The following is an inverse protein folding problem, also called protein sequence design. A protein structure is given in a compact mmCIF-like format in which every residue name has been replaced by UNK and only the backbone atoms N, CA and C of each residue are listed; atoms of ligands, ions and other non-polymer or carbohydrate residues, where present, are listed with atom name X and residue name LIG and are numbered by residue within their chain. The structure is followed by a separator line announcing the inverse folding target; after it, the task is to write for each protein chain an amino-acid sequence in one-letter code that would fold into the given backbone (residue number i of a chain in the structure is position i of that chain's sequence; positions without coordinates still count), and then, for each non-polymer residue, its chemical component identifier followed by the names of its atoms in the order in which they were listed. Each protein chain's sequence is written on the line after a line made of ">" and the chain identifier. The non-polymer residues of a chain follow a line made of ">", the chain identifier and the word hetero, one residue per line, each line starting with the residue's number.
data_IF_085833099522
#
_entry.id   IF_085833099522
#
_cell.length_a   1.000
_cell.length_b   1.000
_cell.length_c   1.000
_cell.angle_alpha   90.00
_cell.angle_beta   90.00
_cell.angle_gamma   90.00
#
_symmetry.space_group_name_H-M   'P 1'
#
loop_
_entity.id
_entity.type
_entity.pdbx_description
1 polymer ?
#
# COMPACT_ATOMS: atom_id res chain seq x y z
N UNK A 1 -22.22 -9.35 21.00
CA UNK A 1 -22.28 -8.78 19.29
C UNK A 1 -20.78 -8.73 18.76
N UNK A 2 -21.03 -9.31 17.59
CA UNK A 2 -19.50 -8.80 16.83
C UNK A 2 -19.53 -7.71 16.19
N UNK A 3 -18.78 -6.77 16.92
CA UNK A 3 -18.30 -5.33 16.17
C UNK A 3 -18.43 -5.69 15.04
N UNK A 4 -19.05 -5.31 13.89
CA UNK A 4 -18.55 -5.07 12.64
C UNK A 4 -18.34 -3.50 12.13
N UNK A 5 -16.72 -3.72 11.75
CA UNK A 5 -15.49 -2.91 11.48
C UNK A 5 -16.33 -1.77 10.42
N UNK A 6 -15.91 -0.68 10.67
CA UNK A 6 -16.41 0.54 9.73
C UNK A 6 -15.58 0.47 9.02
N UNK A 7 -16.15 0.81 7.73
CA UNK A 7 -14.77 1.10 6.34
C UNK A 7 -13.72 2.15 6.77
N UNK A 8 -13.63 3.17 8.11
CA UNK A 8 -12.91 3.79 8.49
C UNK A 8 -11.93 2.37 9.08
N UNK A 9 -12.04 1.84 9.95
CA UNK A 9 -11.75 0.99 11.16
C UNK A 9 -10.73 -0.13 9.92
N UNK A 10 -11.14 -0.43 8.87
CA UNK A 10 -10.89 -1.34 8.16
C UNK A 10 -9.95 -0.34 6.92
N UNK A 11 -10.25 0.81 6.36
CA UNK A 11 -8.53 1.52 6.27
C UNK A 11 -7.66 1.89 7.23
N UNK A 12 -7.71 2.51 8.59
CA UNK A 12 -6.68 2.13 9.44
C UNK A 12 -5.90 1.01 9.55
N UNK A 13 -6.45 0.10 9.65
CA UNK A 13 -6.01 -1.68 9.68
C UNK A 13 -4.89 -1.91 8.09
N UNK A 14 -5.39 -1.48 6.95
CA UNK A 14 -4.47 -1.55 5.67
C UNK A 14 -3.50 -0.82 6.07
N UNK A 15 -3.82 0.25 6.36
CA UNK A 15 -2.25 1.55 7.17
C UNK A 15 -1.72 0.75 7.96
N UNK A 16 -1.95 0.40 8.90
CA UNK A 16 -0.86 -0.34 10.17
C UNK A 16 -0.84 -2.04 9.78
N UNK A 17 -1.08 -2.54 8.81
CA UNK A 17 -0.59 -4.01 8.46
C UNK A 17 0.61 -3.49 7.32
N UNK A 18 0.47 -2.61 6.67
CA UNK A 18 1.21 -2.08 5.41
C UNK A 18 2.40 -1.58 6.05
N UNK A 19 2.37 -0.46 7.37
CA UNK A 19 3.48 -0.49 8.29
C UNK A 19 3.99 -1.17 8.89
N UNK A 20 4.00 -2.43 9.40
CA UNK A 20 4.47 -3.83 10.28
C UNK A 20 4.94 -4.61 8.88
N UNK A 21 4.43 -4.88 8.42
CA UNK A 21 5.14 -5.46 6.84
C UNK A 21 6.69 -4.61 6.31
N UNK A 22 6.29 -3.46 6.05
CA UNK A 22 7.56 -2.40 6.15
C UNK A 22 8.42 -2.96 7.30
N UNK A 23 8.46 -2.44 8.56
CA UNK A 23 9.12 -2.79 9.25
C UNK A 23 9.60 -4.36 9.71
N UNK A 24 8.72 -5.58 9.40
CA UNK A 24 9.18 -6.65 10.41
C UNK A 24 10.00 -7.31 9.07
N UNK A 25 9.26 -7.23 7.70
CA UNK A 25 10.20 -8.13 6.46
C UNK A 25 10.84 -7.34 5.35
N UNK A 26 11.13 -5.90 6.12
CA UNK A 26 11.84 -5.65 5.57
C UNK A 26 12.15 -5.05 3.68
N UNK A 27 10.65 -5.13 3.90
CA UNK A 27 10.28 -4.71 2.09
C UNK A 27 10.09 -3.39 2.37
N UNK A 28 10.40 -2.48 1.09
CA UNK A 28 10.32 -1.44 0.63
C UNK A 28 8.93 -1.00 0.58
N UNK A 29 8.67 0.53 0.89
CA UNK A 29 6.94 0.94 0.68
C UNK A 29 6.00 0.56 -0.45
N UNK A 30 6.95 0.09 -1.59
CA UNK A 30 5.68 0.16 -2.92
C UNK A 30 5.41 -1.53 -2.24
N UNK A 31 6.53 -2.61 -1.96
CA UNK A 31 6.43 -3.84 -1.69
C UNK A 31 5.45 -3.98 -0.78
N UNK A 32 5.39 -3.49 0.34
CA UNK A 32 4.79 -3.50 1.71
C UNK A 32 3.05 -3.31 1.23
N UNK A 33 2.94 -2.04 0.50
CA UNK A 33 1.67 -1.74 -0.22
C UNK A 33 0.86 -2.82 -0.95
N UNK A 34 1.55 -2.92 -1.85
CA UNK A 34 1.37 -3.73 -3.19
C UNK A 34 0.74 -5.12 -2.16
N UNK A 35 1.99 -6.21 -1.36
CA UNK A 35 1.64 -7.02 -0.80
C UNK A 35 0.60 -7.15 0.14
N UNK A 36 0.48 -6.38 0.79
CA UNK A 36 -0.94 -6.04 2.17
C UNK A 36 -1.79 -5.86 0.97
N UNK A 37 -2.47 -5.11 0.03
CA UNK A 37 -3.66 -5.03 -0.77
C UNK A 37 -4.11 -6.05 -1.73
N UNK A 38 -3.08 -6.92 -2.16
CA UNK A 38 -3.08 -8.34 -2.31
C UNK A 38 -3.95 -9.51 -1.47
N UNK A 39 -3.12 -9.82 -0.10
CA UNK A 39 -3.37 -10.47 0.57
C UNK A 39 -4.67 -10.33 1.45
N UNK A 40 -4.81 -9.47 1.68
CA UNK A 40 -6.00 -8.82 2.51
C UNK A 40 -7.50 -8.91 1.42
N UNK A 41 -7.41 -8.75 -0.01
CA UNK A 41 -8.48 -8.47 -0.78
C UNK A 41 -8.49 -10.01 -1.12
N UNK A 42 -7.52 -10.92 -1.19
CA UNK A 42 -7.71 -12.28 -2.02
C UNK A 42 -7.55 -12.05 -3.46
N UNK A 43 -6.76 -11.25 -3.52
CA UNK A 43 -5.62 -10.66 -4.78
C UNK A 43 -5.13 -12.08 -5.99
N UNK A 44 -5.04 -12.38 -6.80
CA UNK A 44 -4.73 -13.48 -7.89
C UNK A 44 -3.20 -13.42 -7.40
N UNK A 45 -2.37 -12.46 -7.11
CA UNK A 45 -0.95 -12.92 -6.89
C UNK A 45 -0.84 -13.60 -5.79
N UNK A 46 0.99 -14.54 -5.87
CA UNK A 46 1.33 -15.16 -4.61
C UNK A 46 1.92 -14.15 -3.85
N UNK A 47 2.18 -14.43 -2.31
CA UNK A 47 2.94 -12.89 -1.79
C UNK A 47 4.56 -12.42 -2.80
N UNK A 48 5.09 -13.49 -3.18
CA UNK A 48 6.37 -13.40 -3.89
C UNK A 48 6.12 -12.56 -4.89
N UNK A 49 5.26 -12.57 -6.04
CA UNK A 49 5.23 -11.83 -6.97
C UNK A 49 4.43 -10.65 -6.71
N UNK A 50 3.75 -10.04 -5.86
CA UNK A 50 3.18 -9.11 -5.53
C UNK A 50 3.96 -8.22 -4.70
N UNK A 51 5.11 -8.73 -3.67
CA UNK A 51 6.31 -8.01 -3.57
C UNK A 51 6.75 -7.71 -4.57
N UNK A 52 7.45 -8.52 -5.40
CA UNK A 52 8.48 -8.38 -6.63
C UNK A 52 8.09 -7.28 -7.99
N UNK A 53 6.85 -7.59 -7.83
CA UNK A 53 5.84 -6.17 -8.65
C UNK A 53 6.59 -4.86 -8.10
N UNK A 54 6.39 -5.03 -6.52
CA UNK A 54 6.99 -3.58 -6.05
C UNK A 54 8.21 -2.76 -5.67
N UNK A 55 9.21 -4.11 -6.11
CA UNK A 55 10.78 -4.13 -6.24
C UNK A 55 11.49 -2.85 -7.05
N UNK A 56 10.81 -2.67 -8.30
CA UNK A 56 11.72 -1.57 -9.19
C UNK A 56 10.94 -0.13 -8.41
N UNK A 57 10.25 -0.02 -7.48
CA UNK A 57 10.07 0.77 -7.15
C UNK A 57 10.21 1.17 -5.97
N UNK A 58 11.50 0.59 -4.87
CA UNK A 58 11.96 0.87 -3.19
C UNK A 58 13.03 2.09 -4.07
N UNK A 59 12.78 2.74 -2.30
CA UNK A 59 14.20 3.64 -2.61
C UNK A 59 13.93 5.33 -3.51
N UNK A 60 13.10 5.79 -4.18
CA UNK A 60 12.53 6.41 -5.16
C UNK A 60 13.20 6.79 -6.19
N UNK A 61 12.32 6.59 -7.30
CA UNK A 61 11.68 5.26 -7.44
C UNK A 61 12.46 4.05 -6.62
N UNK A 62 13.69 4.20 -7.35
CA UNK A 62 15.29 3.73 -7.24
C UNK A 62 16.82 3.93 -6.71
N UNK A 63 16.59 5.39 -5.67
CA UNK A 63 17.60 6.00 -5.63
C UNK A 63 17.45 7.55 -6.72
N UNK A 64 16.64 7.24 -7.86
CA UNK A 64 16.95 8.45 -8.36
C UNK A 64 16.03 9.67 -8.08
N UNK A 65 15.43 9.63 -6.89
CA UNK A 65 14.56 10.36 -6.50
C UNK A 65 13.29 10.84 -6.67
N UNK A 66 12.60 9.48 -7.66
CA UNK A 66 11.43 10.01 -8.45
C UNK A 66 10.44 9.87 -7.52
N UNK A 67 8.91 9.00 -8.00
CA UNK A 67 7.95 9.29 -7.07
C UNK A 67 8.15 7.99 -5.87
N UNK A 68 7.35 8.54 -4.84
CA UNK A 68 7.03 7.57 -3.73
C UNK A 68 6.83 6.19 -3.68
N UNK A 69 7.31 5.11 -3.22
CA UNK A 69 7.09 3.78 -3.66
C UNK A 69 5.53 3.51 -3.15
N UNK A 70 5.27 4.07 -1.86
CA UNK A 70 3.96 4.03 -1.16
C UNK A 70 2.96 4.80 -2.00
N UNK A 71 3.15 5.87 -2.59
CA UNK A 71 1.91 6.15 -3.85
C UNK A 71 2.06 5.27 -5.08
N UNK A 72 3.07 4.55 -5.56
CA UNK A 72 3.14 3.76 -6.44
C UNK A 72 2.84 2.50 -6.63
N UNK A 73 3.13 1.85 -5.23
CA UNK A 73 2.36 0.44 -5.07
C UNK A 73 0.65 0.65 -4.67
N UNK A 74 0.53 2.00 -4.39
CA UNK A 74 -1.31 2.11 -3.98
C UNK A 74 -2.09 1.96 -5.64
N UNK A 75 -0.75 2.82 -6.45
CA UNK A 75 -1.50 3.22 -7.71
C UNK A 75 -1.74 1.72 -8.95
N UNK A 76 -0.73 0.56 -8.35
CA UNK A 76 -0.74 -0.27 -8.69
C UNK A 76 -1.76 -1.61 -8.21
N UNK A 77 -2.12 -1.19 -6.65
CA UNK A 77 -3.24 -2.10 -6.07
C UNK A 77 -4.42 -1.57 -6.31
N UNK A 78 -4.76 -0.14 -6.81
CA UNK A 78 -5.96 -0.09 -7.38
C UNK A 78 -6.02 -0.33 -9.37
N UNK A 79 -5.06 -0.51 -9.60
CA UNK A 79 -4.58 -1.11 -11.03
C UNK A 79 -5.27 -2.44 -11.05
N UNK A 80 -4.49 -3.30 -10.11
CA UNK A 80 -4.56 -5.04 -10.09
C UNK A 80 -6.70 -4.89 -9.54
N UNK A 81 -7.37 -3.89 -9.01
CA UNK A 81 -8.18 -4.27 -8.58
C UNK A 81 -9.40 -3.71 -9.35
N UNK A 82 -9.41 -2.32 -9.64
CA UNK A 82 -9.98 -1.34 -10.68
C UNK A 82 -9.48 -1.30 -11.96
N UNK A 83 -8.58 -1.57 -12.35
CA UNK A 83 -7.99 -1.48 -13.97
C UNK A 83 -8.33 -1.75 -14.87
N UNK A 84 -8.36 -1.02 -16.01
CA UNK A 84 -9.13 -1.59 -17.85
C UNK A 84 -8.70 -2.59 -18.42
N UNK A 85 -7.76 -3.33 -17.86
CA UNK A 85 -7.31 -4.86 -18.13
C UNK A 85 -7.88 -6.12 -17.25
N UNK A 86 -8.58 -5.79 -15.79
CA UNK A 86 -8.97 -6.78 -14.92
C UNK A 86 -10.65 -7.28 -15.82
N UNK A 87 -11.05 -8.06 -15.66
CA UNK A 87 -12.33 -8.51 -15.99
C UNK A 87 -13.02 -8.14 -14.85
N UNK A 88 -14.60 -7.01 -15.13
CA UNK A 88 -14.87 -6.29 -14.38
C UNK A 88 -14.45 -4.85 -13.71
N UNK A 89 -13.51 -4.96 -14.50
CA UNK A 89 -12.70 -3.75 -14.32
C UNK A 89 -13.44 -2.09 -14.74
N UNK A 90 -12.88 -1.19 -14.15
CA UNK A 90 -13.67 0.18 -14.86
C UNK A 90 -12.99 0.51 -16.41
N UNK A 91 -13.22 2.01 -17.40
CA UNK A 91 -12.96 1.77 -17.99
C UNK A 91 -12.28 2.57 -18.07
N UNK A 92 -11.08 2.84 -18.97
CA UNK A 92 -10.03 4.34 -19.33
C UNK A 92 -10.27 5.27 -18.71
N UNK A 93 -11.32 5.79 -18.88
CA UNK A 93 -11.80 7.39 -18.67
C UNK A 93 -12.61 7.20 -17.36
N UNK A 94 -12.40 6.53 -16.93
CA UNK A 94 -12.99 6.33 -15.16
C UNK A 94 -11.74 6.09 -14.56
N UNK A 95 -11.42 5.03 -14.94
CA UNK A 95 -9.49 4.29 -13.94
C UNK A 95 -8.71 5.81 -13.86
N UNK A 96 -8.61 6.22 -15.49
CA UNK A 96 -7.58 7.86 -14.92
C UNK A 96 -7.85 8.77 -13.95
N UNK A 97 -8.93 9.24 -14.24
CA UNK A 97 -9.58 10.19 -13.03
C UNK A 97 -9.27 9.71 -11.77
N UNK A 98 -9.29 8.48 -11.23
CA UNK A 98 -9.23 7.24 -9.89
C UNK A 98 -8.17 7.75 -9.55
N UNK A 99 -6.65 7.46 -10.53
CA UNK A 99 -5.59 7.08 -10.10
C UNK A 99 -4.88 8.82 -9.94
N UNK A 100 -5.66 10.09 -10.43
CA UNK A 100 -4.97 11.04 -10.40
C UNK A 100 -5.51 11.61 -8.71
N UNK A 101 -6.58 11.23 -8.63
CA UNK A 101 -7.36 11.49 -7.07
C UNK A 101 -6.22 11.31 -6.37
N UNK A 102 -6.07 9.73 -5.94
CA UNK A 102 -5.23 9.05 -5.33
C UNK A 102 -3.67 9.90 -5.46
N UNK A 103 -3.30 10.09 -6.24
CA UNK A 103 -2.50 10.82 -6.52
C UNK A 103 -2.95 12.17 -5.91
N UNK A 104 -3.73 13.12 -5.66
CA UNK A 104 -3.68 14.14 -5.13
C UNK A 104 -3.82 14.10 -3.47
N UNK A 105 -4.88 13.51 -3.21
CA UNK A 105 -4.86 12.85 -2.14
C UNK A 105 -3.86 12.75 -1.20
N UNK A 106 -2.82 11.44 -1.75
CA UNK A 106 -1.70 11.65 -1.31
C UNK A 106 -0.16 12.91 -1.03
N UNK A 107 -0.76 13.60 -2.22
CA UNK A 107 -0.09 14.94 -2.04
C UNK A 107 -0.31 16.00 -1.27
N UNK A 108 -1.94 15.88 -0.86
CA UNK A 108 -2.19 16.57 0.06
C UNK A 108 -2.23 16.22 1.25
N UNK A 109 -1.70 14.87 1.69
CA UNK A 109 -1.11 14.52 3.15
C UNK A 109 0.11 14.56 3.49
N UNK A 110 1.34 14.61 2.39
CA UNK A 110 2.78 14.78 2.45
C UNK A 110 3.11 15.88 2.27
N UNK A 111 2.55 17.01 1.05
CA UNK A 111 2.71 18.10 0.30
C UNK A 111 3.17 17.59 -0.74
N UNK A 112 4.04 16.90 -0.92
CA UNK A 112 4.73 16.05 -1.98
C UNK A 112 4.52 15.05 -2.89
N UNK A 113 5.27 14.33 -3.76
CA UNK A 113 4.76 13.29 -4.21
C UNK A 113 6.04 12.59 -4.92
N UNK A 114 7.03 13.47 -5.01
CA UNK A 114 8.56 13.14 -5.29
C UNK A 114 9.50 12.69 -4.32
N UNK A 115 9.54 11.37 -3.77
CA UNK A 115 10.55 10.69 -3.06
C UNK A 115 11.95 11.37 -2.37
N UNK A 116 13.00 12.15 -3.54
CA UNK A 116 13.53 12.73 -3.03
C UNK A 116 13.68 14.14 -1.97
N UNK A 117 12.54 14.60 -2.18
CA UNK A 117 11.98 15.79 -2.05
C UNK A 117 11.13 15.38 -0.29
N UNK A 118 10.45 14.49 -0.06
CA UNK A 118 10.02 13.59 1.06
C UNK A 118 11.40 13.32 2.02
N UNK A 119 12.23 12.48 1.25
CA UNK A 119 13.19 11.96 2.18
C UNK A 119 14.42 13.41 2.90
N UNK A 120 14.22 14.38 1.93
CA UNK A 120 14.79 16.03 2.35
C UNK A 120 13.81 16.00 3.61
N UNK A 121 12.68 16.62 3.69
CA UNK A 121 12.28 16.94 4.48
C UNK A 121 12.25 16.04 5.61
N UNK A 122 12.15 14.64 5.63
CA UNK A 122 11.91 13.85 7.04
C UNK A 122 13.08 14.09 7.17
N UNK A 123 14.73 14.23 6.92
CA UNK A 123 16.01 14.67 7.20
C UNK A 123 15.98 15.89 8.29
N UNK A 124 14.78 16.87 7.75
CA UNK A 124 14.89 17.78 8.12
C UNK A 124 13.83 17.90 9.81
N UNK A 125 13.39 16.78 9.99
CA UNK A 125 12.06 16.48 10.61
C UNK A 125 11.04 17.26 10.61
N UNK A 126 11.14 17.24 9.17
CA UNK A 126 9.71 18.19 8.95
C UNK A 126 8.77 17.22 8.08
N UNK A 127 9.05 15.98 7.84
CA UNK A 127 8.26 15.51 6.82
C UNK A 127 8.05 14.00 7.42
N UNK A 128 7.20 13.10 6.72
CA UNK A 128 7.04 11.73 7.22
C UNK A 128 8.14 11.25 7.46
N UNK A 129 8.07 9.66 7.72
CA UNK A 129 9.30 8.32 7.58
C UNK A 129 8.75 7.68 6.45
N UNK A 130 9.27 6.82 5.97
CA UNK A 130 9.37 5.92 5.11
C UNK A 130 7.93 4.77 5.48
N UNK A 131 8.17 4.57 6.54
CA UNK A 131 6.98 3.71 7.15
C UNK A 131 5.70 4.71 7.28
N UNK A 132 5.14 5.80 7.32
CA UNK A 132 4.13 6.69 7.62
C UNK A 132 3.82 6.81 6.30
N UNK A 133 4.58 6.75 5.22
CA UNK A 133 4.40 7.22 3.41
C UNK A 133 3.66 5.58 3.01
N UNK A 134 4.15 4.46 3.92
CA UNK A 134 3.51 3.67 3.64
C UNK A 134 2.43 2.84 4.08
N UNK A 135 1.98 3.44 5.31
CA UNK A 135 0.54 3.60 6.24
C UNK A 135 -0.09 4.45 5.06
N UNK A 136 0.04 5.95 4.70
CA UNK A 136 -0.81 6.00 4.12
C UNK A 136 -1.38 6.13 2.73
N UNK A 137 -0.19 5.57 1.97
CA UNK A 137 -0.42 4.87 0.73
C UNK A 137 -1.57 3.86 0.34
N UNK A 138 -1.26 3.00 1.71
CA UNK A 138 -1.98 2.03 1.88
C UNK A 138 -3.51 2.44 1.90
N UNK A 139 -3.86 3.10 3.14
CA UNK A 139 -4.85 4.24 3.68
C UNK A 139 -5.19 4.80 2.41
N UNK A 140 -5.25 5.79 1.59
CA UNK A 140 -5.70 6.15 0.51
C UNK A 140 -5.79 5.32 -0.28
N UNK A 141 -5.37 4.04 -0.97
CA UNK A 141 -6.04 2.69 -2.01
C UNK A 141 -6.94 2.27 -1.69
N UNK A 142 -6.93 1.92 -0.36
CA UNK A 142 -8.24 0.77 0.15
C UNK A 142 -9.23 2.26 0.37
N UNK A 143 -9.12 3.49 0.97
CA UNK A 143 -10.26 4.11 0.92
C UNK A 143 -10.83 4.25 -0.64
N UNK A 144 -9.91 4.70 -1.71
CA UNK A 144 -10.62 4.47 -2.54
C UNK A 144 -11.31 3.32 -3.51
N UNK A 145 -10.63 2.57 -3.00
CA UNK A 145 -11.26 0.86 -3.62
C UNK A 145 -12.53 0.70 -2.91
N UNK A 146 -12.90 0.55 -1.62
CA UNK A 146 -14.29 0.58 -1.20
C UNK A 146 -15.35 1.79 -1.68
N UNK A 147 -14.71 3.12 -1.68
CA UNK A 147 -15.54 4.38 -2.01
C UNK A 147 -16.25 3.57 -3.63
N UNK A 148 -15.27 2.66 -4.49
CA UNK A 148 -16.11 2.49 -5.66
C UNK A 148 -16.67 1.53 -5.32
N UNK A 149 -15.93 0.12 -4.74
CA UNK A 149 -16.50 -1.03 -4.78
C UNK A 149 -17.01 -1.42 -3.38
N UNK A 150 -17.93 -0.83 -2.42
CA UNK A 150 -18.19 -0.75 -1.00
C UNK A 150 -18.15 -2.77 -0.73
N UNK A 151 -18.55 -3.69 -1.72
CA UNK A 151 -18.81 -4.99 -1.51
C UNK A 151 -17.80 -5.51 -1.08
N UNK A 152 -16.66 -4.71 -1.46
CA UNK A 152 -15.24 -5.55 -1.09
C UNK A 152 -15.09 -5.47 0.33
N UNK A 153 -15.58 -4.99 1.41
CA UNK A 153 -15.73 -5.25 2.68
C UNK A 153 -15.61 -6.44 3.10
N UNK A 154 -17.06 -6.77 2.84
CA UNK A 154 -16.90 -8.26 2.77
C UNK A 154 -16.00 -9.35 2.52
N UNK A 155 -14.84 -9.05 1.85
CA UNK A 155 -13.88 -10.09 1.00
C UNK A 155 -12.74 -9.25 2.01
N UNK A 156 -12.37 -8.60 2.83
CA UNK A 156 -11.61 -8.19 3.30
C UNK A 156 -10.91 -9.38 4.41
N UNK A 157 -10.02 -9.68 4.44
CA UNK A 157 -9.11 -10.71 5.30
C UNK A 157 -8.66 -10.26 6.90
N UNK A 158 -9.66 -9.49 7.91
CA UNK A 158 -9.48 -9.22 8.81
C UNK A 158 -8.43 -9.64 9.64
N UNK A 159 -8.32 -11.49 9.60
CA UNK A 159 -7.30 -11.77 10.89
C UNK A 159 -5.71 -11.34 10.21
N UNK A 160 -5.66 -11.63 8.57
CA UNK A 160 -4.41 -10.92 8.19
C UNK A 160 -4.16 -9.98 8.39
N UNK A 161 -5.11 -8.50 8.06
CA UNK A 161 -4.83 -7.04 8.30
C UNK A 161 -4.64 -6.99 9.93
N UNK A 162 -5.24 -8.25 11.16
CA UNK A 162 -4.95 -8.03 12.25
C UNK A 162 -3.47 -8.58 12.88
N UNK A 163 -3.09 -9.10 12.28
CA UNK A 163 -1.33 -10.09 12.33
C UNK A 163 -0.38 -8.88 12.41
N UNK A 164 0.36 -9.26 13.74
CA UNK A 164 1.42 -8.23 13.82
C UNK A 164 2.69 -8.89 14.08
N UNK A 165 3.77 -8.95 12.91
CA UNK A 165 4.87 -9.71 12.69
C UNK A 165 5.98 -8.95 13.93
N UNK A 166 7.05 -9.62 14.14
CA UNK A 166 8.11 -9.19 15.06
C UNK A 166 9.08 -9.12 14.10
N UNK A 167 9.78 -8.04 14.24
CA UNK A 167 11.45 -8.42 13.56
C UNK A 167 12.19 -9.40 13.40
N UNK A 168 12.13 -10.16 14.70
CA UNK A 168 12.67 -11.39 15.24
C UNK A 168 12.39 -12.43 14.09
N UNK A 169 11.00 -12.64 13.85
CA UNK A 169 10.22 -13.72 13.01
C UNK A 169 10.32 -13.24 11.98
N UNK A 170 10.63 -12.00 11.48
CA UNK A 170 10.84 -12.06 10.04
C UNK A 170 12.66 -11.94 9.56
N UNK A 171 13.36 -12.15 10.46
CA UNK A 171 14.84 -12.37 10.18
C UNK A 171 15.12 -14.08 10.35
N UNK A 172 14.48 -14.66 10.94
CA UNK A 172 14.29 -16.17 11.08
C UNK A 172 13.48 -16.33 9.71
N UNK A 173 12.46 -16.32 9.38
CA UNK A 173 12.16 -16.84 8.27
C UNK A 173 12.46 -16.42 6.82
N UNK A 174 13.71 -14.98 6.47
CA UNK A 174 14.60 -14.62 5.47
C UNK A 174 15.65 -16.10 6.29
N UNK A 175 16.32 -16.24 6.84
CA UNK A 175 17.43 -17.21 7.25
C UNK A 175 16.75 -18.78 6.67
N UNK A 176 15.79 -19.08 6.87
CA UNK A 176 15.33 -20.36 6.55
C UNK A 176 14.86 -20.49 5.22
N UNK A 177 14.44 -19.12 4.46
CA UNK A 177 14.08 -19.80 3.40
C UNK A 177 15.16 -19.31 1.95
N UNK A 178 16.32 -19.34 2.89
CA UNK A 178 17.02 -19.25 1.31
C UNK A 178 17.52 -20.38 0.65
#
# INVERSE_FOLDING_TARGET
>A
MKNQESAADIVALFGQRAGNIYEARGYCCSEAVIYVLNQALGGPMSEEVAASLGSGFCHGMGGAGCVCGGLAGAGIGLGLFLGPRRAGGMNKKEFKPLVKELHDRFKARFGVTCCRVLLQRQKENKGASCQELTVGGAEIAISLLLEQRPELIGQVDLDFLRERESKLVGLVKRIFNQ
#
